data_IF_132695538545
#
_entry.id   IF_132695538545
#
_cell.length_a   1.000
_cell.length_b   1.000
_cell.length_c   1.000
_cell.angle_alpha   90.00
_cell.angle_beta   90.00
_cell.angle_gamma   90.00
#
_symmetry.space_group_name_H-M   'P 1'
#
loop_
_entity.id
_entity.type
_entity.pdbx_description
1 polymer ?
#
# COMPACT_ATOMS: atom_id res chain seq x y z
N UNK A 1 2.38 -14.93 11.25
CA UNK A 1 3.62 -13.72 11.22
C UNK A 1 5.00 -14.12 11.90
N UNK A 2 5.98 -14.62 10.91
CA UNK A 2 7.05 -14.59 11.56
C UNK A 2 7.62 -13.80 12.23
N UNK A 3 7.80 -13.55 13.59
CA UNK A 3 8.42 -12.59 14.46
C UNK A 3 9.46 -12.49 14.16
N UNK A 4 10.26 -11.04 14.58
CA UNK A 4 11.52 -10.51 13.97
C UNK A 4 12.40 -11.40 15.20
N UNK A 5 12.71 -12.68 16.08
CA UNK A 5 13.34 -13.10 16.28
C UNK A 5 14.96 -13.12 15.76
N UNK A 6 15.97 -11.96 15.62
CA UNK A 6 16.75 -11.75 15.96
C UNK A 6 17.03 -10.58 16.73
N UNK A 7 17.67 -11.26 18.52
CA UNK A 7 18.19 -9.89 18.60
C UNK A 7 19.52 -8.86 18.19
N UNK A 8 19.52 -8.05 17.72
CA UNK A 8 19.82 -7.31 16.76
C UNK A 8 19.66 -5.74 16.97
N UNK A 9 20.04 -4.79 17.41
CA UNK A 9 19.63 -3.76 17.57
C UNK A 9 19.66 -3.26 16.00
N UNK A 10 18.37 -1.89 16.06
CA UNK A 10 18.45 -0.95 14.80
C UNK A 10 19.76 -0.62 14.49
N UNK A 11 21.17 -0.77 15.04
CA UNK A 11 22.17 -0.43 14.59
C UNK A 11 23.34 -1.52 14.12
N UNK A 12 22.51 -2.61 14.52
CA UNK A 12 23.35 -3.46 13.95
C UNK A 12 23.04 -4.40 12.64
N UNK A 13 21.71 -3.79 12.89
CA UNK A 13 20.82 -4.12 11.67
C UNK A 13 20.61 -3.56 9.97
N UNK A 14 20.59 -2.31 10.42
CA UNK A 14 21.99 -1.09 9.22
C UNK A 14 22.95 -1.62 8.51
N UNK A 15 23.83 -1.97 9.57
CA UNK A 15 25.14 -2.63 8.37
C UNK A 15 25.31 -3.48 7.84
N UNK A 16 24.22 -4.58 7.99
CA UNK A 16 24.26 -5.59 7.28
C UNK A 16 23.87 -5.40 5.88
N UNK A 17 24.43 -5.21 4.68
CA UNK A 17 23.97 -5.46 3.43
C UNK A 17 22.76 -6.58 2.74
N UNK A 18 23.28 -7.61 3.52
CA UNK A 18 22.32 -8.49 3.33
C UNK A 18 20.74 -8.43 3.90
N UNK A 19 20.64 -7.92 5.20
CA UNK A 19 19.26 -7.95 5.96
C UNK A 19 18.63 -6.17 4.91
N UNK A 20 19.55 -5.41 4.58
CA UNK A 20 19.83 -3.86 5.01
C UNK A 20 20.20 -3.19 3.80
N UNK A 21 20.17 -3.77 2.16
CA UNK A 21 20.85 -2.82 1.10
C UNK A 21 20.69 -1.56 1.17
N UNK A 22 21.28 -0.83 2.12
CA UNK A 22 20.65 0.62 2.02
C UNK A 22 20.93 1.32 0.29
N UNK A 23 22.04 1.13 -0.35
CA UNK A 23 22.02 1.96 -1.76
C UNK A 23 21.04 1.05 -2.77
N UNK A 24 20.43 -0.26 -2.50
CA UNK A 24 19.84 -0.45 -3.20
C UNK A 24 18.45 0.31 -2.97
N UNK A 25 17.93 0.39 -1.85
CA UNK A 25 16.72 0.32 -1.28
C UNK A 25 16.99 2.19 -1.83
N UNK A 26 17.93 3.03 -1.60
CA UNK A 26 17.58 4.58 -1.95
C UNK A 26 17.94 4.57 -3.49
N UNK A 27 18.79 3.84 -4.29
CA UNK A 27 18.01 4.17 -5.62
C UNK A 27 17.17 3.16 -6.31
N UNK A 28 16.91 2.64 -5.39
CA UNK A 28 14.79 2.37 -5.99
C UNK A 28 14.18 3.11 -5.84
N UNK A 29 14.16 3.98 -4.39
CA UNK A 29 13.38 4.74 -4.12
C UNK A 29 13.48 6.53 -4.99
N UNK A 30 14.47 6.45 -4.97
CA UNK A 30 15.21 7.78 -6.40
C UNK A 30 14.41 7.80 -7.19
N UNK A 31 13.89 6.48 -7.72
CA UNK A 31 12.93 6.15 -8.97
C UNK A 31 11.44 6.92 -8.58
N UNK A 32 11.41 7.02 -7.86
CA UNK A 32 10.23 7.63 -7.47
C UNK A 32 9.66 9.08 -8.21
N UNK A 33 8.55 8.88 -8.52
CA UNK A 33 8.30 10.17 -9.24
C UNK A 33 8.69 10.07 -10.64
N UNK A 34 9.66 9.15 -10.98
CA UNK A 34 10.77 9.48 -12.54
C UNK A 34 9.51 8.66 -13.29
N UNK A 35 8.36 9.30 -14.43
CA UNK A 35 8.24 8.47 -15.42
C UNK A 35 8.58 7.94 -16.77
N UNK A 36 9.86 8.03 -16.66
CA UNK A 36 10.37 7.17 -17.73
C UNK A 36 10.30 5.92 -18.08
N UNK A 37 10.32 5.78 -19.41
CA UNK A 37 10.33 3.68 -19.72
C UNK A 37 11.52 3.10 -18.84
N UNK A 38 12.38 3.77 -18.75
CA UNK A 38 13.55 3.08 -17.90
C UNK A 38 13.47 3.09 -16.26
N UNK A 39 13.01 3.84 -15.91
CA UNK A 39 12.57 4.15 -14.59
C UNK A 39 11.57 2.86 -14.19
N UNK A 40 10.32 3.09 -14.92
CA UNK A 40 9.15 2.21 -14.76
C UNK A 40 9.73 0.57 -15.17
N UNK A 41 11.12 0.10 -15.95
CA UNK A 41 11.34 -1.17 -16.42
C UNK A 41 12.22 -1.50 -14.67
N UNK A 42 12.58 -0.85 -14.52
CA UNK A 42 13.74 -0.68 -13.18
C UNK A 42 13.04 -0.79 -11.99
N UNK A 43 11.31 -0.26 -11.71
CA UNK A 43 10.55 -0.32 -10.87
C UNK A 43 9.71 -1.95 -11.18
N UNK A 44 9.59 -2.30 -12.12
CA UNK A 44 9.08 -3.41 -12.19
C UNK A 44 9.95 -4.78 -12.11
N UNK A 45 11.21 -4.15 -12.07
CA UNK A 45 12.03 -5.55 -12.28
C UNK A 45 12.41 -5.71 -10.65
N UNK A 46 12.61 -4.34 -9.81
CA UNK A 46 12.80 -4.47 -8.56
C UNK A 46 11.58 -4.62 -7.56
N UNK A 47 10.13 -5.05 -8.77
CA UNK A 47 9.27 -6.08 -7.16
C UNK A 47 9.45 -7.33 -7.10
N UNK A 48 10.47 -7.72 -7.94
CA UNK A 48 10.48 -9.17 -7.57
C UNK A 48 12.43 -9.49 -6.42
N UNK A 49 12.62 -7.88 -6.25
CA UNK A 49 13.46 -7.88 -5.34
C UNK A 49 13.59 -8.74 -4.16
N UNK A 50 14.57 -9.78 -3.47
CA UNK A 50 14.35 -10.39 -2.15
C UNK A 50 14.50 -9.34 -1.22
N UNK A 51 14.53 -8.23 -1.14
CA UNK A 51 14.54 -7.35 -0.18
C UNK A 51 13.05 -6.44 -0.16
N UNK A 52 12.29 -6.92 0.64
CA UNK A 52 10.92 -6.63 0.51
C UNK A 52 10.93 -4.96 0.63
N UNK A 53 11.71 -3.86 1.61
CA UNK A 53 12.02 -2.45 1.28
C UNK A 53 12.24 -1.70 0.07
N UNK A 54 13.07 -2.82 -0.96
CA UNK A 54 13.67 -2.52 -2.07
C UNK A 54 11.45 -2.75 -3.18
N UNK A 55 10.97 -4.00 -2.79
CA UNK A 55 9.87 -4.02 -3.09
C UNK A 55 9.13 -2.97 -3.27
N UNK A 56 8.93 -2.50 -1.84
CA UNK A 56 8.20 -1.58 -1.20
C UNK A 56 8.10 -0.01 -1.91
N UNK A 57 9.25 0.14 -2.04
CA UNK A 57 9.91 1.25 -2.80
C UNK A 57 9.53 1.27 -4.48
N UNK A 58 9.58 0.20 -5.11
CA UNK A 58 9.51 0.10 -6.48
C UNK A 58 8.55 0.04 -6.86
N UNK A 59 6.96 -0.37 -5.91
CA UNK A 59 5.62 -0.41 -5.77
C UNK A 59 5.21 1.05 -5.59
N UNK A 60 5.92 1.65 -4.79
CA UNK A 60 5.60 3.56 -4.47
C UNK A 60 6.29 4.25 -5.88
N UNK A 61 6.97 3.97 -6.37
CA UNK A 61 7.75 4.67 -7.39
C UNK A 61 6.71 4.29 -9.27
N UNK A 62 5.63 3.06 -8.74
CA UNK A 62 5.09 2.89 -9.83
C UNK A 62 3.37 3.68 -9.78
N UNK A 63 3.13 4.40 -9.01
CA UNK A 63 2.03 5.41 -8.82
C UNK A 63 2.22 6.54 -9.48
N UNK A 64 3.28 6.83 -10.07
CA UNK A 64 3.75 7.76 -10.32
C UNK A 64 3.59 7.54 -12.18
N UNK A 65 3.73 6.12 -12.53
CA UNK A 65 3.92 5.68 -14.29
C UNK A 65 1.84 6.33 -14.73
N UNK A 66 1.91 6.45 -15.73
CA UNK A 66 0.58 6.51 -16.71
C UNK A 66 0.48 5.46 -17.04
N UNK A 67 -1.07 5.34 -17.04
CA UNK A 67 -1.95 4.27 -17.30
C UNK A 67 -1.68 3.05 -18.39
N UNK A 68 -1.44 4.41 -19.61
CA UNK A 68 -0.50 3.20 -20.52
C UNK A 68 0.22 2.24 -20.21
N UNK A 69 1.31 3.11 -19.69
CA UNK A 69 2.55 2.24 -19.87
C UNK A 69 2.74 1.17 -18.35
N UNK A 70 1.75 1.23 -17.80
CA UNK A 70 1.35 0.21 -16.83
C UNK A 70 0.67 -0.91 -16.96
N UNK A 71 -0.02 -0.46 -18.38
CA UNK A 71 -1.53 -1.47 -18.81
C UNK A 71 -0.55 -2.91 -19.61
N UNK A 72 0.93 -2.38 -19.83
CA UNK A 72 2.16 -3.28 -20.74
C UNK A 72 2.31 -4.11 -19.36
N UNK A 73 2.67 -4.21 -18.52
CA UNK A 73 3.40 -4.57 -17.45
C UNK A 73 1.93 -5.78 -16.62
N UNK A 74 1.03 -5.33 -16.44
CA UNK A 74 -0.31 -5.90 -15.60
C UNK A 74 -0.42 -7.34 -15.28
N UNK A 75 0.34 -7.98 -15.85
CA UNK A 75 1.17 -10.05 -15.67
C UNK A 75 1.99 -9.87 -14.79
N UNK A 76 2.91 -9.11 -14.69
CA UNK A 76 3.94 -8.41 -13.56
C UNK A 76 3.29 -8.19 -11.96
N UNK A 77 2.67 -6.75 -12.15
CA UNK A 77 1.90 -6.42 -11.08
C UNK A 77 0.83 -7.35 -10.62
N UNK A 78 0.24 -8.11 -11.02
CA UNK A 78 -0.60 -9.16 -10.55
C UNK A 78 0.15 -10.31 -9.72
N UNK A 79 1.05 -10.34 -10.81
CA UNK A 79 1.78 -11.13 -9.92
C UNK A 79 2.11 -11.04 -8.65
N UNK A 80 2.76 -9.48 -8.43
CA UNK A 80 3.14 -9.58 -7.21
C UNK A 80 2.55 -8.92 -5.85
N UNK A 81 0.88 -8.97 -6.73
CA UNK A 81 -0.17 -9.18 -5.53
C UNK A 81 -0.48 -10.51 -4.83
N UNK A 82 -0.48 -11.36 -5.63
CA UNK A 82 -0.57 -12.95 -5.39
C UNK A 82 0.52 -13.45 -5.02
N UNK A 83 2.05 -13.18 -5.03
CA UNK A 83 3.29 -14.09 -4.68
C UNK A 83 3.21 -14.31 -3.76
N UNK A 84 3.03 -15.41 -3.10
CA UNK A 84 3.63 -16.07 -1.47
C UNK A 84 4.69 -15.25 -1.02
N UNK A 85 4.69 -15.09 -0.21
CA UNK A 85 6.03 -14.27 0.39
C UNK A 85 6.86 -12.63 0.04
N UNK A 86 5.62 -11.77 -1.01
CA UNK A 86 5.93 -10.88 -1.08
C UNK A 86 4.97 -9.59 0.44
N UNK A 87 6.00 -9.02 1.23
CA UNK A 87 5.47 -8.29 2.01
C UNK A 87 4.06 -7.54 1.83
N UNK A 88 3.57 -7.22 2.95
CA UNK A 88 2.12 -7.05 2.77
C UNK A 88 1.59 -5.34 2.60
N UNK A 89 2.71 -5.04 3.02
CA UNK A 89 2.24 -3.39 2.60
C UNK A 89 2.78 -3.15 0.84
N UNK A 90 4.15 -3.58 0.73
CA UNK A 90 4.02 -3.89 -0.59
C UNK A 90 2.44 -4.20 -1.95
N UNK A 91 2.08 -5.54 -1.27
CA UNK A 91 1.24 -5.97 -1.95
C UNK A 91 -0.54 -4.52 -1.44
N UNK A 92 -0.43 -4.18 -0.53
CA UNK A 92 -1.34 -2.80 -0.47
C UNK A 92 -0.67 -1.42 -1.19
N UNK A 93 0.45 -1.21 -1.23
CA UNK A 93 0.57 -0.34 -2.82
C UNK A 93 0.32 -0.81 -4.19
N UNK A 94 0.83 -1.83 -4.21
CA UNK A 94 0.25 -2.78 -5.88
C UNK A 94 -1.16 -2.68 -5.74
N UNK A 95 -1.76 -3.14 -5.08
CA UNK A 95 -3.24 -3.03 -5.13
C UNK A 95 -3.95 -1.86 -4.99
N UNK A 96 -3.37 -0.60 -4.74
CA UNK A 96 -3.49 0.95 -5.26
C UNK A 96 -3.26 1.24 -6.20
N UNK A 97 -1.97 1.00 -6.99
CA UNK A 97 -1.67 1.03 -8.29
C UNK A 97 -2.94 0.77 -9.62
N UNK A 98 -3.17 -1.19 -8.94
CA UNK A 98 -3.86 -1.68 -9.74
C UNK A 98 -5.17 -1.16 -9.92
N UNK A 99 -6.16 -1.07 -8.83
CA UNK A 99 -7.20 -0.22 -8.16
C UNK A 99 -7.28 1.19 -9.03
N UNK A 100 -6.62 1.79 -8.93
CA UNK A 100 -6.54 3.21 -9.42
C UNK A 100 -6.31 3.54 -10.78
N UNK A 101 -5.10 2.92 -11.29
CA UNK A 101 -4.53 2.95 -12.67
C UNK A 101 -4.98 2.46 -13.54
N UNK A 102 -5.23 0.82 -13.52
CA UNK A 102 -5.67 -0.12 -13.96
C UNK A 102 -7.39 -0.72 -14.19
N UNK A 103 -7.93 0.00 -12.80
CA UNK A 103 -9.58 -0.61 -12.67
C UNK A 103 -9.52 -1.96 -12.31
N UNK A 104 -8.80 -2.76 -11.91
CA UNK A 104 -8.47 -3.83 -11.56
C UNK A 104 -9.08 -4.27 -10.73
N UNK A 105 -10.37 -5.41 -10.19
CA UNK A 105 -10.84 -5.87 -9.19
C UNK A 105 -10.33 -6.65 -8.53
N UNK A 106 -8.73 -7.25 -8.88
CA UNK A 106 -7.86 -8.13 -7.88
C UNK A 106 -7.39 -7.00 -6.28
N UNK A 107 -6.98 -6.09 -7.42
CA UNK A 107 -6.07 -4.90 -6.14
C UNK A 107 -7.47 -4.29 -5.43
N UNK A 108 -8.75 -3.80 -6.21
CA UNK A 108 -9.84 -3.43 -5.61
C UNK A 108 -10.18 -4.19 -4.04
N UNK A 109 -10.33 -5.76 -4.81
CA UNK A 109 -10.55 -6.40 -3.31
C UNK A 109 -9.65 -6.56 -2.23
N UNK A 110 -8.21 -6.67 -2.96
CA UNK A 110 -7.66 -7.02 -2.18
C UNK A 110 -7.35 -5.79 -0.94
N UNK A 111 -7.30 -4.58 -1.73
CA UNK A 111 -7.55 -3.53 -0.30
C UNK A 111 -9.04 -3.43 0.12
N UNK A 112 -9.85 -3.76 0.33
CA UNK A 112 -11.47 -3.97 0.66
C UNK A 112 -11.21 -5.43 1.95
N UNK A 113 -10.29 -6.46 1.72
CA UNK A 113 -9.99 -7.15 2.45
C UNK A 113 -8.63 -6.56 3.51
N UNK A 114 -8.24 -6.05 3.23
CA UNK A 114 -7.66 -5.16 4.35
C UNK A 114 -8.11 -4.38 5.07
N UNK A 115 -8.59 -3.48 4.96
CA UNK A 115 -9.59 -2.56 5.63
C UNK A 115 -10.20 -3.27 6.76
N UNK A 116 -11.12 -4.03 6.40
CA UNK A 116 -11.79 -4.53 7.23
C UNK A 116 -10.77 -5.89 7.93
N UNK A 117 -9.53 -6.41 7.82
CA UNK A 117 -8.96 -7.41 8.32
C UNK A 117 -8.46 -6.59 9.88
N UNK A 118 -8.08 -8.04 10.30
CA UNK A 118 -7.57 -7.55 11.99
C UNK A 118 -6.32 -7.22 12.15
N UNK A 119 -5.74 -6.08 11.41
CA UNK A 119 -4.27 -5.37 11.26
C UNK A 119 -5.02 -3.59 11.70
N UNK A 120 -4.80 -3.38 12.37
CA UNK A 120 -5.04 -2.02 12.24
C UNK A 120 -4.21 -0.79 11.73
N UNK A 121 -2.90 -1.22 11.47
CA UNK A 121 -1.63 -0.64 10.83
C UNK A 121 -1.74 -0.62 9.12
N UNK A 122 -1.86 -1.63 8.70
CA UNK A 122 -2.60 -2.41 7.28
C UNK A 122 -3.72 -1.83 7.20
N UNK A 123 -4.74 -2.33 7.54
CA UNK A 123 -6.13 -1.39 7.85
C UNK A 123 -5.63 0.93 7.50
N UNK A 124 -4.45 0.89 8.10
CA UNK A 124 -4.67 2.84 8.38
C UNK A 124 -3.77 2.45 6.71
N UNK A 125 -2.66 2.22 6.82
CA UNK A 125 -2.03 2.46 5.66
C UNK A 125 -2.84 1.98 3.96
N UNK A 126 -3.98 1.48 3.98
CA UNK A 126 -4.64 1.28 2.95
C UNK A 126 -5.43 2.22 3.19
N UNK A 127 -6.58 2.75 3.48
CA UNK A 127 -7.40 3.76 3.39
C UNK A 127 -6.29 5.38 3.78
N UNK A 128 -5.46 5.24 3.77
CA UNK A 128 -4.25 6.51 3.96
C UNK A 128 -3.90 6.59 2.20
N UNK A 129 -3.62 5.50 1.82
CA UNK A 129 -3.28 5.55 0.43
C UNK A 129 -4.60 5.46 -0.50
N UNK A 130 -5.76 5.37 -0.12
CA UNK A 130 -7.05 5.28 -0.89
C UNK A 130 -7.48 6.90 -0.95
N UNK A 131 -7.10 7.89 -0.07
CA UNK A 131 -7.80 8.82 0.25
C UNK A 131 -7.49 9.87 -0.96
N UNK A 132 -5.88 9.56 -1.12
CA UNK A 132 -5.47 10.14 -2.46
C UNK A 132 -5.80 9.51 -3.98
N UNK A 133 -6.59 8.68 -3.61
CA UNK A 133 -7.10 7.69 -5.05
C UNK A 133 -7.80 9.35 -6.19
N UNK A 134 -7.74 8.77 -7.67
CA UNK A 134 -8.97 9.52 -8.29
C UNK A 134 -9.95 8.67 -7.71
N UNK A 135 -9.74 7.47 -8.00
CA UNK A 135 -11.13 6.28 -7.21
C UNK A 135 -11.53 5.82 -6.51
N UNK A 136 -11.29 6.98 -5.58
CA UNK A 136 -11.71 6.81 -3.77
C UNK A 136 -13.47 6.65 -3.55
N UNK A 137 -13.68 7.60 -4.59
CA UNK A 137 -15.64 6.86 -4.33
C UNK A 137 -15.80 5.44 -4.30
N UNK A 138 -14.83 4.61 -5.57
CA UNK A 138 -14.75 3.16 -4.94
C UNK A 138 -15.52 2.31 -3.86
N UNK A 139 -14.49 3.43 -2.61
CA UNK A 139 -14.37 2.57 -1.55
C UNK A 139 -15.24 3.31 -0.67
N UNK A 140 -16.48 3.86 -0.81
CA UNK A 140 -17.35 4.72 0.27
C UNK A 140 -17.80 3.71 0.87
N UNK A 141 -18.49 2.02 -0.18
CA UNK A 141 -19.17 1.35 0.72
C UNK A 141 -18.44 0.46 1.77
N UNK A 142 -17.20 0.29 2.03
CA UNK A 142 -15.91 -0.22 2.89
C UNK A 142 -15.50 0.33 3.97
N UNK A 143 -15.72 1.94 3.42
CA UNK A 143 -15.32 2.53 4.43
C UNK A 143 -16.43 3.18 5.69
N UNK A 144 -17.82 3.01 5.32
CA UNK A 144 -18.99 3.19 6.15
C UNK A 144 -19.00 1.55 6.60
N UNK A 145 -18.69 0.52 5.74
CA UNK A 145 -18.65 -1.56 7.05
C UNK A 145 -17.92 -0.93 7.74
N UNK A 146 -16.39 0.01 7.74
CA UNK A 146 -15.75 -0.31 8.78
C UNK A 146 -16.09 0.38 9.84
N UNK A 147 -16.78 1.33 9.65
CA UNK A 147 -16.87 2.17 10.67
C UNK A 147 -18.14 1.41 11.86
N UNK A 148 -18.94 0.86 11.01
CA UNK A 148 -20.11 0.08 11.31
C UNK A 148 -19.04 -1.28 12.53
N UNK A 149 -18.68 -1.71 11.82
CA UNK A 149 -17.65 -2.97 12.43
C UNK A 149 -17.29 -2.21 13.57
N UNK A 150 -16.80 -1.43 13.73
CA UNK A 150 -15.80 -0.71 14.67
C UNK A 150 -16.07 0.19 15.53
N UNK A 151 -17.34 0.13 15.17
CA UNK A 151 -18.24 0.99 16.85
C UNK A 151 -17.85 0.68 18.29
N UNK A 152 -17.77 -0.64 18.43
CA UNK A 152 -17.19 -1.81 19.44
C UNK A 152 -16.28 -1.94 20.02
N UNK A 153 -15.40 -1.59 19.19
CA UNK A 153 -14.38 -1.82 19.10
C UNK A 153 -12.91 -0.73 19.89
N UNK A 154 -12.52 -1.24 20.76
CA UNK A 154 -11.72 -0.20 21.48
C UNK A 154 -10.18 -0.24 20.74
N UNK A 155 -9.06 1.27 20.59
CA UNK A 155 -8.70 1.31 19.96
C UNK A 155 -9.08 1.66 18.13
N UNK A 156 -8.19 1.48 17.25
CA UNK A 156 -8.65 1.74 16.40
C UNK A 156 -8.88 2.94 16.22
N UNK A 157 -8.47 4.18 16.59
CA UNK A 157 -9.01 5.57 16.50
C UNK A 157 -8.19 6.04 14.86
N UNK A 158 -6.57 5.82 14.55
CA UNK A 158 -6.38 6.23 13.52
C UNK A 158 -7.33 5.44 12.17
N UNK A 159 -7.65 4.46 11.78
CA UNK A 159 -8.48 3.83 11.04
C UNK A 159 -9.92 4.35 11.22
N UNK A 160 -10.61 4.84 11.95
CA UNK A 160 -12.07 5.53 11.94
C UNK A 160 -11.78 6.83 11.67
N UNK A 161 -10.66 7.94 11.82
CA UNK A 161 -10.10 9.03 11.28
C UNK A 161 -10.33 9.10 10.08
N UNK A 162 -9.39 7.87 9.64
CA UNK A 162 -9.29 7.51 7.65
C UNK A 162 -10.42 7.64 7.45
N UNK A 163 -11.20 6.54 7.87
CA UNK A 163 -12.44 5.81 7.24
C UNK A 163 -13.97 7.73 7.26
N UNK A 164 -13.32 8.09 8.03
CA UNK A 164 -14.50 9.48 8.75
C UNK A 164 -13.85 10.11 7.71
N UNK A 165 -12.69 10.52 7.35
CA UNK A 165 -11.83 11.58 6.44
C UNK A 165 -12.38 11.34 4.99
N UNK A 166 -12.50 9.88 4.99
CA UNK A 166 -12.59 9.05 3.55
C UNK A 166 -14.38 9.70 2.95
N UNK A 167 -15.16 9.82 3.66
CA UNK A 167 -16.22 9.35 3.74
C UNK A 167 -16.78 11.08 3.53
N UNK A 168 -15.74 11.69 4.74
CA UNK A 168 -16.09 13.49 4.49
C UNK A 168 -15.77 14.35 3.27
N UNK A 169 -14.48 13.53 2.78
CA UNK A 169 -13.97 14.24 1.38
C UNK A 169 -15.02 13.72 0.27
N UNK A 170 -15.84 12.67 0.46
CA UNK A 170 -16.81 12.21 -0.32
C UNK A 170 -17.78 13.08 -0.63
N UNK A 171 -18.32 14.03 0.79
CA UNK A 171 -19.00 14.50 0.97
C UNK A 171 -20.82 13.80 1.01
N UNK A 172 -20.01 12.82 2.54
CA UNK A 172 -21.03 11.95 3.00
C UNK A 172 -21.42 11.78 3.88
N UNK A 173 -20.60 12.41 4.87
CA UNK A 173 -20.86 12.96 6.40
C UNK A 173 -20.11 13.62 6.78
N UNK A 174 -20.42 14.86 7.99
CA UNK A 174 -19.22 15.40 8.66
C UNK A 174 -18.45 14.77 8.62
N UNK A 175 -17.38 15.63 9.34
CA UNK A 175 -15.85 14.97 9.33
C UNK A 175 -16.81 14.62 11.38
N UNK A 176 -15.57 13.85 12.26
CA UNK A 176 -16.01 13.24 13.19
C UNK A 176 -14.77 12.55 13.50
N UNK A 177 -13.71 13.04 14.16
CA UNK A 177 -12.46 12.68 14.70
C UNK A 177 -12.79 11.62 15.93
N UNK A 178 -12.24 10.83 15.68
CA UNK A 178 -12.20 9.53 16.55
C UNK A 178 -11.93 9.90 18.25
N UNK A 179 -11.09 11.18 18.72
CA UNK A 179 -10.77 12.06 19.63
C UNK A 179 -12.17 12.47 20.60
N UNK A 180 -13.08 13.03 20.05
CA UNK A 180 -14.86 13.16 20.34
C UNK A 180 -15.35 12.21 20.97
#
# INVERSE_FOLDING_TARGET
MKQFQKKTTLHEFRKTDADYPIQKIVETAMLSGVTSKKALNQQVKALNDTNWVVQYWAAIGLKSQTDKALKKHIKSLKNGLSTEGVHTATKIVLATVLSEKLHDSDGKNYLEKTILGDNENLSWLALQLILYQKNRADFEGIAQQFLEKSKTQKGWGKVKTSASMLLYVLGKQAFKSSDE
#
